data_IF_226236806878
#
_entry.id   IF_226236806878
#
_cell.length_a   1.000
_cell.length_b   1.000
_cell.length_c   1.000
_cell.angle_alpha   90.00
_cell.angle_beta   90.00
_cell.angle_gamma   90.00
#
_symmetry.space_group_name_H-M   'P 1'
#
loop_
_entity.id
_entity.type
_entity.pdbx_description
1 polymer ?
#
# COMPACT_ATOMS: atom_id res chain seq x y z
N UNK A 1 18.16 -21.01 -2.01
CA UNK A 1 19.34 -20.95 -1.34
C UNK A 1 18.65 -20.13 0.35
N UNK A 2 18.08 -20.50 1.22
CA UNK A 2 17.20 -19.26 1.90
C UNK A 2 18.11 -19.19 2.85
N UNK A 3 19.56 -17.72 3.14
CA UNK A 3 20.27 -17.97 4.11
C UNK A 3 19.41 -17.96 5.59
N UNK A 4 19.62 -19.33 6.38
CA UNK A 4 18.84 -19.68 7.35
C UNK A 4 20.10 -18.75 8.35
N UNK A 5 20.20 -17.62 8.66
CA UNK A 5 21.03 -16.58 9.58
C UNK A 5 20.30 -16.44 10.62
N UNK A 6 20.30 -17.52 11.07
CA UNK A 6 19.81 -17.31 12.86
C UNK A 6 20.02 -16.35 13.93
N UNK A 7 21.85 -16.17 13.32
CA UNK A 7 22.78 -14.96 13.81
C UNK A 7 21.98 -13.95 13.63
N UNK A 8 21.67 -13.39 12.71
CA UNK A 8 21.39 -12.03 12.38
C UNK A 8 19.58 -11.85 12.80
N UNK A 9 19.40 -12.75 13.19
CA UNK A 9 18.06 -12.47 13.50
C UNK A 9 17.62 -12.33 15.33
N UNK A 10 18.96 -12.93 15.93
CA UNK A 10 18.89 -12.38 17.20
C UNK A 10 19.77 -11.31 17.65
N UNK A 11 20.64 -10.72 16.68
CA UNK A 11 21.67 -9.10 16.73
C UNK A 11 20.41 -8.35 16.37
N UNK A 12 19.33 -8.30 15.63
CA UNK A 12 18.66 -7.24 15.45
C UNK A 12 17.66 -7.46 16.69
N UNK A 13 17.46 -8.55 17.53
CA UNK A 13 16.51 -8.43 18.43
C UNK A 13 17.17 -7.84 19.53
N UNK A 14 18.59 -8.29 19.76
CA UNK A 14 19.09 -7.38 20.74
C UNK A 14 19.56 -6.35 20.88
N UNK A 15 19.67 -5.16 19.31
CA UNK A 15 19.68 -3.90 18.83
C UNK A 15 18.50 -3.07 19.36
N UNK A 16 17.12 -4.02 19.14
CA UNK A 16 15.75 -3.40 18.95
C UNK A 16 15.11 -3.93 20.21
N UNK A 17 14.83 -4.20 21.85
CA UNK A 17 14.40 -5.29 22.45
C UNK A 17 13.09 -3.90 22.51
N UNK A 18 12.35 -5.35 22.93
CA UNK A 18 10.92 -4.53 23.43
C UNK A 18 10.70 -3.56 24.57
N UNK A 19 10.42 -2.58 25.01
CA UNK A 19 10.12 -1.54 25.61
C UNK A 19 9.12 -2.46 26.58
N UNK A 20 10.08 -2.74 27.96
CA UNK A 20 9.05 -3.33 29.15
C UNK A 20 8.06 -2.10 29.89
N UNK A 21 7.15 -2.53 30.05
CA UNK A 21 5.66 -1.73 30.72
C UNK A 21 6.37 -1.71 32.34
N UNK A 22 6.09 -0.20 32.71
CA UNK A 22 6.88 0.36 33.82
C UNK A 22 5.63 -0.36 34.67
N UNK A 23 5.95 -1.35 36.39
CA UNK A 23 4.94 -1.53 37.22
C UNK A 23 3.82 -0.77 37.84
N UNK A 24 2.40 -1.06 37.49
CA UNK A 24 1.32 -0.23 37.56
C UNK A 24 1.10 0.34 36.33
N UNK A 25 1.99 0.69 35.35
CA UNK A 25 1.21 1.64 34.28
C UNK A 25 -0.05 0.30 33.86
N UNK A 26 -1.16 1.63 33.30
CA UNK A 26 -2.14 0.81 32.15
C UNK A 26 -2.05 1.19 31.15
N UNK A 27 -2.63 0.43 30.28
CA UNK A 27 -2.25 0.53 28.63
C UNK A 27 -1.02 -0.35 27.98
N UNK A 28 -0.59 -0.46 26.70
CA UNK A 28 0.08 -0.67 26.26
C UNK A 28 1.27 0.26 25.83
N UNK A 29 2.21 -0.08 26.24
CA UNK A 29 3.79 0.32 26.16
C UNK A 29 4.22 0.82 24.76
N UNK A 30 4.19 2.22 24.88
CA UNK A 30 5.06 2.60 22.77
C UNK A 30 6.25 1.80 22.99
N UNK A 31 7.16 1.53 21.97
CA UNK A 31 7.89 0.35 21.17
C UNK A 31 8.51 2.07 20.63
N UNK A 32 9.85 1.42 20.68
CA UNK A 32 10.72 2.40 19.70
C UNK A 32 10.32 2.20 18.08
N UNK A 33 10.59 2.54 17.12
CA UNK A 33 10.18 2.95 15.96
C UNK A 33 11.11 1.84 15.04
N UNK A 34 12.36 1.40 15.52
CA UNK A 34 13.17 0.53 14.56
C UNK A 34 12.66 -1.01 15.55
N UNK A 35 12.23 -0.92 16.66
CA UNK A 35 11.18 -2.27 16.83
C UNK A 35 9.97 -2.85 15.90
N UNK A 36 9.51 -1.28 16.21
CA UNK A 36 8.04 -1.26 15.40
C UNK A 36 8.42 -1.76 13.76
N UNK A 37 9.09 -1.38 13.28
CA UNK A 37 9.39 -1.43 12.11
C UNK A 37 9.80 -3.18 11.91
N UNK A 38 10.68 -3.43 12.72
CA UNK A 38 11.51 -4.71 12.28
C UNK A 38 10.34 -5.73 12.68
N UNK A 39 9.37 -5.60 13.23
CA UNK A 39 7.98 -6.31 13.99
C UNK A 39 7.18 -6.26 12.64
N UNK A 40 6.84 -5.01 12.10
CA UNK A 40 6.14 -5.22 10.45
C UNK A 40 6.90 -6.08 9.70
N UNK A 41 7.66 -5.69 9.29
CA UNK A 41 9.26 -6.34 8.25
C UNK A 41 9.02 -7.99 8.21
N UNK A 42 8.66 -8.71 9.57
CA UNK A 42 8.49 -10.05 10.19
C UNK A 42 7.17 -10.73 10.00
N UNK A 43 6.33 -9.72 10.15
CA UNK A 43 4.75 -9.96 9.62
C UNK A 43 4.35 -10.10 8.30
N UNK A 44 5.24 -8.85 7.71
CA UNK A 44 4.77 -8.81 6.28
C UNK A 44 5.91 -9.41 5.36
N UNK A 45 6.66 -10.58 5.90
CA UNK A 45 7.88 -10.36 5.08
C UNK A 45 7.61 -11.23 3.71
N UNK A 46 6.63 -12.00 3.51
CA UNK A 46 6.34 -12.81 2.32
C UNK A 46 5.62 -11.52 1.09
N UNK A 47 5.75 -10.75 1.59
CA UNK A 47 4.62 -9.62 0.91
C UNK A 47 5.57 -8.49 0.23
N UNK A 48 6.37 -8.30 1.67
CA UNK A 48 7.67 -7.22 0.96
C UNK A 48 9.18 -7.84 0.32
N UNK A 49 8.80 -8.73 0.46
CA UNK A 49 10.08 -10.26 -0.49
C UNK A 49 9.44 -10.38 -1.57
N UNK A 50 8.02 -10.64 -2.15
CA UNK A 50 7.57 -11.25 -2.89
C UNK A 50 8.56 -10.62 -4.25
N UNK A 51 8.93 -9.60 -4.49
CA UNK A 51 9.84 -9.42 -6.06
C UNK A 51 10.57 -10.61 -6.08
N UNK A 52 11.28 -11.19 -4.73
CA UNK A 52 12.54 -11.85 -5.44
C UNK A 52 12.08 -13.46 -5.81
N UNK A 53 10.67 -13.56 -5.18
CA UNK A 53 10.18 -14.92 -5.61
C UNK A 53 9.56 -14.96 -6.82
N UNK A 54 8.63 -13.53 -7.59
CA UNK A 54 8.30 -13.40 -8.37
C UNK A 54 8.59 -12.71 -9.41
N UNK A 55 9.29 -12.91 -10.05
CA UNK A 55 9.76 -11.46 -11.06
C UNK A 55 8.31 -10.20 -12.19
N UNK A 56 7.51 -10.97 -11.93
CA UNK A 56 6.25 -10.24 -12.78
C UNK A 56 6.12 -9.06 -11.06
N UNK A 57 6.13 -8.86 -10.31
CA UNK A 57 6.21 -8.24 -9.08
C UNK A 57 7.24 -6.69 -9.23
N UNK A 58 7.18 -6.07 -9.62
CA UNK A 58 8.19 -5.20 -9.20
C UNK A 58 9.20 -4.89 -8.06
N UNK A 59 10.66 -4.79 -8.05
CA UNK A 59 10.63 -4.12 -6.81
C UNK A 59 10.23 -3.10 -6.13
N UNK A 60 9.84 -2.46 -6.92
CA UNK A 60 9.21 -0.67 -5.97
C UNK A 60 8.33 -0.62 -5.92
N UNK A 61 7.51 0.15 -4.96
CA UNK A 61 5.84 0.25 -4.35
C UNK A 61 5.27 1.18 -5.53
N UNK A 62 6.38 2.15 -6.38
CA UNK A 62 5.99 3.61 -6.87
C UNK A 62 4.48 3.36 -7.74
N UNK A 63 4.21 2.22 -8.42
CA UNK A 63 3.35 2.24 -8.89
C UNK A 63 2.01 2.25 -8.20
N UNK A 64 1.87 1.45 -6.85
CA UNK A 64 0.71 1.92 -6.12
C UNK A 64 0.83 3.14 -5.35
N UNK A 65 1.96 3.76 -4.86
CA UNK A 65 2.16 5.21 -4.21
C UNK A 65 1.34 5.74 -5.12
N UNK A 66 1.56 5.95 -6.32
CA UNK A 66 1.06 6.73 -7.47
C UNK A 66 -0.64 6.72 -7.49
N UNK A 67 -1.06 5.63 -7.48
CA UNK A 67 -2.60 5.45 -7.18
C UNK A 67 -2.73 5.91 -6.05
N UNK A 68 -2.43 5.96 -5.10
CA UNK A 68 -2.92 5.88 -3.52
C UNK A 68 -3.01 7.25 -3.41
N UNK A 69 -1.81 8.56 -4.12
CA UNK A 69 -1.55 10.11 -4.24
C UNK A 69 -3.02 10.85 -4.12
N UNK A 70 -3.61 10.04 -5.58
CA UNK A 70 -4.62 10.79 -5.90
C UNK A 70 -5.77 11.22 -4.85
N UNK A 71 -6.16 10.21 -4.58
CA UNK A 71 -7.48 10.90 -2.70
C UNK A 71 -6.48 12.25 -2.11
N UNK A 72 -4.90 11.85 -1.48
CA UNK A 72 -4.62 13.04 -1.02
C UNK A 72 -4.90 14.20 -1.78
N UNK A 73 -4.12 14.26 -3.49
CA UNK A 73 -3.97 15.11 -3.94
C UNK A 73 -5.54 16.04 -3.89
N UNK A 74 -6.91 15.17 -4.16
CA UNK A 74 -7.70 15.53 -3.78
C UNK A 74 -8.29 15.96 -2.60
N UNK A 75 -7.53 15.57 -1.61
CA UNK A 75 -7.98 16.42 -0.37
C UNK A 75 -7.20 17.69 0.01
N UNK A 76 -6.00 17.74 -0.41
CA UNK A 76 -5.11 18.77 -0.72
C UNK A 76 -5.88 20.17 -0.84
N UNK A 77 -6.09 19.29 -2.68
CA UNK A 77 -7.12 20.86 -3.61
C UNK A 77 -7.83 21.33 -2.96
N UNK A 78 -9.28 20.22 -3.06
CA UNK A 78 -10.42 20.68 -2.95
C UNK A 78 -11.16 19.72 -1.60
N UNK A 79 -10.13 20.02 -0.81
CA UNK A 79 -10.59 19.51 0.74
C UNK A 79 -11.38 18.25 0.71
N UNK A 80 -11.85 17.86 1.92
CA UNK A 80 -12.23 16.42 2.25
C UNK A 80 -13.34 15.91 1.19
N UNK A 81 -12.97 14.59 1.88
CA UNK A 81 -14.88 14.13 1.00
C UNK A 81 -15.92 13.97 1.83
N UNK A 82 -17.06 14.84 1.66
CA UNK A 82 -18.23 15.38 2.55
C UNK A 82 -19.29 13.74 2.59
N UNK A 83 -19.31 12.70 2.09
CA UNK A 83 -19.54 11.61 2.69
C UNK A 83 -18.86 10.40 2.37
N UNK A 84 -18.68 9.41 3.12
CA UNK A 84 -17.91 7.68 2.58
C UNK A 84 -18.25 7.36 0.76
N UNK A 85 -19.61 7.45 0.62
CA UNK A 85 -19.97 7.43 -0.64
C UNK A 85 -19.32 7.98 -1.96
N UNK A 86 -18.93 9.31 -1.49
CA UNK A 86 -18.17 10.47 -2.11
C UNK A 86 -16.39 9.98 -2.63
N UNK A 87 -16.24 9.36 -1.30
CA UNK A 87 -14.82 8.56 -1.42
C UNK A 87 -14.40 7.56 -2.25
N UNK A 88 -15.69 6.52 -1.91
CA UNK A 88 -15.86 5.40 -2.46
C UNK A 88 -16.01 5.57 -3.91
N UNK A 89 -16.90 6.44 -4.59
CA UNK A 89 -17.16 7.00 -5.67
C UNK A 89 -15.89 7.26 -6.66
N UNK A 90 -14.90 8.26 -5.86
CA UNK A 90 -14.08 8.59 -6.44
C UNK A 90 -13.09 7.25 -6.13
N UNK A 91 -12.92 6.56 -5.55
CA UNK A 91 -11.80 6.03 -5.86
C UNK A 91 -12.44 4.39 -6.45
N UNK A 92 -13.64 4.43 -7.05
CA UNK A 92 -13.74 3.19 -7.98
C UNK A 92 -13.48 3.88 -9.06
N UNK A 93 -14.19 5.15 -9.61
CA UNK A 93 -13.60 6.08 -11.28
C UNK A 93 -12.19 6.13 -11.36
N UNK A 94 -10.97 6.15 -9.79
CA UNK A 94 -9.86 6.21 -10.26
C UNK A 94 -9.22 4.63 -10.77
N UNK A 95 -9.86 3.54 -9.89
CA UNK A 95 -9.55 2.95 -10.14
C UNK A 95 -9.47 1.98 -11.77
N UNK A 96 -10.62 2.25 -11.73
CA UNK A 96 -11.45 1.59 -13.52
C UNK A 96 -10.23 2.64 -14.11
N UNK A 97 -10.23 3.67 -14.34
CA UNK A 97 -9.59 4.41 -15.10
C UNK A 97 -8.05 4.21 -15.04
N UNK A 98 -7.22 4.01 -13.92
CA UNK A 98 -5.86 3.02 -13.64
C UNK A 98 -5.87 2.05 -14.79
N UNK A 99 -6.50 1.03 -13.93
CA UNK A 99 -6.49 -0.81 -14.92
C UNK A 99 -6.38 -0.84 -16.49
N UNK A 100 -7.45 0.26 -16.62
CA UNK A 100 -7.47 0.91 -18.40
C UNK A 100 -6.26 1.17 -18.77
N UNK A 101 -5.62 2.06 -18.06
CA UNK A 101 -4.66 2.82 -18.39
C UNK A 101 -3.43 1.45 -18.48
N UNK A 102 -2.87 0.93 -17.49
CA UNK A 102 -2.29 -0.36 -17.86
C UNK A 102 -2.41 -1.15 -18.70
N UNK A 103 -3.54 -1.52 -18.88
CA UNK A 103 -4.38 -2.67 -20.23
C UNK A 103 -4.15 -1.56 -21.60
N UNK A 104 -3.20 -0.30 -21.57
CA UNK A 104 -2.94 0.40 -22.72
C UNK A 104 -4.32 1.09 -23.41
N UNK A 105 -5.26 1.44 -22.92
CA UNK A 105 -5.91 1.97 -23.38
C UNK A 105 -5.75 3.59 -23.35
N UNK A 106 -6.60 4.27 -24.77
CA UNK A 106 -6.55 5.60 -24.64
C UNK A 106 -7.68 6.00 -23.68
N UNK A 107 -7.00 7.21 -22.43
CA UNK A 107 -7.98 7.61 -21.67
C UNK A 107 -8.76 8.27 -22.28
N UNK A 108 -8.87 9.24 -24.12
CA UNK A 108 -9.73 10.39 -24.34
C UNK A 108 -10.66 9.14 -25.02
N UNK A 109 -10.95 8.53 -25.65
CA UNK A 109 -11.41 7.11 -25.83
C UNK A 109 -12.38 6.16 -24.89
N UNK A 110 -11.61 5.84 -23.35
CA UNK A 110 -12.14 5.39 -22.30
C UNK A 110 -13.65 6.58 -22.33
N UNK A 111 -12.90 7.76 -21.89
CA UNK A 111 -13.83 8.63 -21.83
C UNK A 111 -14.89 9.03 -22.58
N UNK A 112 -14.94 8.94 -23.72
CA UNK A 112 -16.21 9.12 -24.86
C UNK A 112 -16.47 8.12 -24.79
N UNK A 113 -16.20 6.57 -25.02
CA UNK A 113 -17.02 5.21 -24.68
C UNK A 113 -17.64 5.70 -23.22
N UNK A 114 -17.36 6.23 -22.49
CA UNK A 114 -18.24 5.89 -20.85
C UNK A 114 -19.53 6.66 -21.25
N UNK A 115 -19.20 8.23 -21.54
CA UNK A 115 -20.33 9.23 -21.63
C UNK A 115 -21.07 8.69 -22.36
N UNK A 116 -20.52 7.89 -23.84
CA UNK A 116 -21.96 7.44 -25.00
C UNK A 116 -22.12 5.97 -24.55
N UNK A 117 -22.78 6.13 -23.26
CA UNK A 117 -22.88 4.69 -22.59
C UNK A 117 -22.51 3.51 -23.52
N UNK A 118 -21.26 3.01 -23.90
CA UNK A 118 -20.77 2.25 -24.08
C UNK A 118 -19.77 2.03 -23.12
N UNK A 119 -19.17 1.69 -22.02
CA UNK A 119 -18.04 1.91 -21.85
C UNK A 119 -16.91 0.46 -21.70
N UNK A 120 -15.90 0.83 -21.60
CA UNK A 120 -15.06 -0.28 -21.92
C UNK A 120 -14.76 -0.77 -20.62
N UNK A 121 -15.01 -2.10 -20.32
CA UNK A 121 -14.95 -2.77 -19.20
C UNK A 121 -13.64 -3.43 -18.76
N UNK A 122 -12.60 -3.06 -17.77
CA UNK A 122 -11.38 -3.46 -17.37
C UNK A 122 -11.71 -4.82 -16.90
N UNK A 123 -10.64 -5.64 -17.97
CA UNK A 123 -10.15 -7.43 -17.85
C UNK A 123 -9.79 -7.57 -16.29
N UNK A 124 -10.19 -8.60 -15.90
CA UNK A 124 -9.95 -9.07 -15.06
C UNK A 124 -8.54 -9.42 -14.32
#
# INVERSE_FOLDING_TARGET
MVYNDQSLRLRREQLNPPQLKPDGSSGRCKQSDAYNLLRRFRLHADAILRFIADPTVPFSNNIAERAVRMPKVKQKISGCFRTIAGADNFCIIRSCLDTLRKQGHSMLEVLRRAFTGDPIMPAA
#
